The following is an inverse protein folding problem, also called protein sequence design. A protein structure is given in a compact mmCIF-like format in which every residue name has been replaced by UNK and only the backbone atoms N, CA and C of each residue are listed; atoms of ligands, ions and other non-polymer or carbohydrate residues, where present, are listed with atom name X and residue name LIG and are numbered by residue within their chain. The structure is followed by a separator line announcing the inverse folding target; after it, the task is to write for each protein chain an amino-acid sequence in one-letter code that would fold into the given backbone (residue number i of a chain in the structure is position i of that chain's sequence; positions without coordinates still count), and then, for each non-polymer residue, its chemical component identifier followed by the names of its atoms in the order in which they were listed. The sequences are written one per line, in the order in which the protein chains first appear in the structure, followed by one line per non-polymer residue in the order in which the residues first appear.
data_IF_907976835477
#
_entry.id   IF_907976835477
#
_cell.length_a   1.000
_cell.length_b   1.000
_cell.length_c   1.000
_cell.angle_alpha   90.00
_cell.angle_beta   90.00
_cell.angle_gamma   90.00
#
_symmetry.space_group_name_H-M   'P 1'
#
loop_
_entity.id
_entity.type
_entity.pdbx_description
1 polymer ?
#
# COMPACT_ATOMS: atom_id res chain seq x y z
N UNK A 1 11.51 1.94 17.62
CA UNK A 1 10.34 2.13 16.62
C UNK A 1 9.35 2.82 17.65
N UNK A 2 8.92 1.84 18.77
CA UNK A 2 8.22 2.70 19.90
C UNK A 2 7.65 4.03 19.57
N UNK A 3 8.50 5.01 20.04
CA UNK A 3 8.75 6.64 20.10
C UNK A 3 8.21 6.79 19.20
N UNK A 4 8.44 6.45 18.03
CA UNK A 4 8.12 7.26 16.71
C UNK A 4 6.30 7.36 16.14
N UNK A 5 5.96 6.12 16.67
CA UNK A 5 4.57 5.77 16.40
C UNK A 5 3.42 5.56 17.58
N UNK A 6 3.93 6.82 18.99
CA UNK A 6 3.34 6.06 19.84
C UNK A 6 2.05 6.90 19.84
N UNK A 7 1.30 6.22 20.37
CA UNK A 7 -0.66 6.43 20.40
C UNK A 7 -1.32 6.04 18.65
N UNK A 8 -0.21 5.92 17.87
CA UNK A 8 -1.10 5.36 16.49
C UNK A 8 -0.53 3.97 16.32
N UNK A 9 -2.05 3.32 15.30
CA UNK A 9 -2.08 2.29 14.83
C UNK A 9 -1.31 1.90 13.60
N UNK A 10 0.07 1.02 13.48
CA UNK A 10 0.20 0.84 12.60
C UNK A 10 0.75 -0.19 11.63
N UNK A 11 -0.07 -0.13 10.80
CA UNK A 11 -0.56 -1.57 9.85
C UNK A 11 0.81 -1.80 8.43
N UNK A 12 1.17 -2.66 8.37
CA UNK A 12 2.09 -2.79 7.46
C UNK A 12 1.28 -3.66 6.20
N UNK A 13 1.60 -3.22 5.20
CA UNK A 13 1.11 -3.66 4.15
C UNK A 13 1.98 -4.63 3.09
N UNK A 14 1.67 -5.69 2.87
CA UNK A 14 3.08 -6.94 2.33
C UNK A 14 2.05 -7.71 0.75
N UNK A 15 3.44 -7.97 -0.10
CA UNK A 15 3.07 -8.94 -1.12
C UNK A 15 3.15 -10.32 -0.88
N UNK A 16 2.56 -11.11 -1.61
CA UNK A 16 3.08 -12.71 -0.85
C UNK A 16 4.16 -13.10 -1.54
N UNK A 17 5.32 -12.06 -2.18
CA UNK A 17 6.65 -12.54 -1.39
C UNK A 17 7.04 -12.00 -0.55
N UNK A 18 6.83 -11.12 0.51
CA UNK A 18 7.17 -10.98 1.60
C UNK A 18 6.20 -11.26 2.71
N UNK A 19 5.05 -11.51 2.16
CA UNK A 19 3.98 -12.98 3.37
C UNK A 19 4.30 -14.30 3.54
N UNK A 20 5.51 -14.05 4.25
CA UNK A 20 5.92 -15.38 4.59
C UNK A 20 6.13 -15.64 6.19
N UNK A 21 5.81 -16.62 6.30
CA UNK A 21 6.04 -17.15 7.89
C UNK A 21 7.05 -17.19 8.90
N UNK A 22 8.37 -16.44 8.29
CA UNK A 22 9.21 -16.43 9.02
C UNK A 22 9.03 -14.68 9.37
N UNK A 23 8.46 -13.68 8.23
CA UNK A 23 8.09 -12.61 8.22
C UNK A 23 7.04 -12.76 10.07
N UNK A 24 6.42 -12.99 9.43
CA UNK A 24 5.03 -13.38 10.85
C UNK A 24 5.62 -14.05 11.87
N UNK A 25 6.19 -14.74 12.44
CA UNK A 25 7.23 -14.64 13.51
C UNK A 25 7.85 -13.95 13.84
N UNK A 26 8.69 -12.80 13.11
CA UNK A 26 9.57 -11.82 13.87
C UNK A 26 8.46 -10.34 13.59
N UNK A 27 7.41 -10.40 13.41
CA UNK A 27 6.77 -9.39 13.55
C UNK A 27 6.15 -9.18 15.20
N UNK A 28 6.21 -7.66 15.01
CA UNK A 28 6.23 -7.34 16.58
C UNK A 28 4.55 -7.17 16.70
N UNK A 29 4.43 -7.48 18.30
CA UNK A 29 2.70 -7.45 18.51
C UNK A 29 1.88 -6.51 18.38
N UNK A 30 2.40 -5.13 18.53
CA UNK A 30 1.77 -3.56 18.09
C UNK A 30 1.79 -3.62 16.56
N UNK A 31 2.36 -3.93 15.94
CA UNK A 31 2.27 -4.08 13.98
C UNK A 31 0.95 -4.89 13.56
N UNK A 32 -0.33 -4.24 13.02
CA UNK A 32 -0.81 -5.20 12.63
C UNK A 32 -0.35 -5.25 10.88
N UNK A 33 -0.26 -6.66 10.20
CA UNK A 33 0.07 -6.83 8.93
C UNK A 33 -1.60 -7.40 8.11
N UNK A 34 -1.20 -6.50 6.92
CA UNK A 34 -2.07 -7.13 5.75
C UNK A 34 -1.45 -7.41 4.67
N UNK A 35 -1.36 -8.79 4.47
CA UNK A 35 -0.52 -9.27 3.52
C UNK A 35 -1.37 -10.24 2.45
N UNK A 36 -1.01 -10.43 1.34
CA UNK A 36 -1.52 -11.25 0.02
C UNK A 36 -0.76 -12.42 0.65
N UNK A 37 -1.32 -13.79 0.54
CA UNK A 37 -1.32 -15.09 0.72
C UNK A 37 -1.21 -15.46 -0.36
N UNK A 38 -0.47 -16.68 -0.34
CA UNK A 38 -0.41 -17.99 -1.63
C UNK A 38 -1.93 -18.67 -1.85
N UNK A 39 -2.16 -18.87 -2.60
CA UNK A 39 -3.33 -19.81 -2.88
C UNK A 39 -3.25 -21.26 -2.11
N UNK A 40 -2.05 -21.83 -1.55
CA UNK A 40 -2.12 -23.03 -1.27
C UNK A 40 -1.51 -22.68 0.16
N UNK A 41 -1.78 -22.09 0.89
CA UNK A 41 -1.42 -21.70 1.81
C UNK A 41 -2.16 -22.53 2.94
N UNK A 42 -1.57 -23.52 3.99
CA UNK A 42 -2.35 -24.40 4.67
C UNK A 42 -2.24 -23.85 6.44
N UNK A 43 -3.38 -22.90 6.25
CA UNK A 43 -4.11 -22.83 7.84
C UNK A 43 -4.69 -23.61 8.63
N UNK A 44 -4.97 -23.13 9.39
CA UNK A 44 -5.60 -24.17 10.83
C UNK A 44 -6.53 -23.49 11.22
N UNK A 45 -7.98 -23.83 11.71
CA UNK A 45 -8.90 -23.22 12.84
C UNK A 45 -8.30 -23.24 14.00
N UNK A 46 -8.54 -22.37 15.22
CA UNK A 46 -8.54 -22.70 17.02
C UNK A 46 -8.55 -24.08 16.97
N UNK A 47 -7.93 -24.20 18.33
CA UNK A 47 -8.57 -26.03 19.08
C UNK A 47 -9.79 -25.57 19.70
N UNK A 48 -10.75 -26.48 19.53
CA UNK A 48 -11.87 -26.41 20.00
C UNK A 48 -12.18 -26.24 21.72
N UNK A 49 -11.17 -27.51 21.78
CA UNK A 49 -11.19 -28.00 23.09
C UNK A 49 -9.23 -28.27 23.65
N UNK A 50 -9.52 -27.61 24.78
CA UNK A 50 -7.54 -27.92 25.16
C UNK A 50 -7.51 -28.93 26.56
N UNK A 51 -6.82 -29.67 26.35
CA UNK A 51 -6.20 -30.42 27.34
C UNK A 51 -6.43 -30.03 28.43
N UNK A 52 -6.79 -30.42 29.73
CA UNK A 52 -6.48 -30.41 31.26
C UNK A 52 -4.99 -30.17 31.17
N UNK A 53 -4.63 -31.55 30.65
CA UNK A 53 -3.13 -31.73 31.52
C UNK A 53 -2.78 -32.08 30.36
N UNK A 54 -1.46 -31.61 30.31
CA UNK A 54 -0.18 -31.34 29.21
C UNK A 54 -0.08 -30.15 28.52
N UNK A 55 0.60 -30.63 27.52
CA UNK A 55 1.22 -29.00 26.47
C UNK A 55 0.28 -28.61 25.37
N UNK A 56 -0.30 -27.09 25.72
CA UNK A 56 -1.94 -26.79 24.75
C UNK A 56 -1.62 -27.05 23.49
N UNK A 57 -2.79 -27.21 22.75
CA UNK A 57 -2.92 -27.37 21.52
C UNK A 57 -3.31 -26.12 21.10
N UNK A 58 -2.45 -25.22 20.18
CA UNK A 58 -1.83 -24.10 19.23
C UNK A 58 -2.53 -24.26 18.42
N UNK A 59 -3.10 -25.98 17.61
CA UNK A 59 -3.82 -25.80 16.13
C UNK A 59 -5.23 -26.69 16.40
N UNK A 60 -6.10 -26.54 15.83
CA UNK A 60 -6.96 -27.07 15.81
C UNK A 60 -7.12 -28.12 14.60
N UNK A 61 -8.53 -28.37 13.96
CA UNK A 61 -8.47 -28.89 12.01
C UNK A 61 -7.65 -28.02 11.26
N UNK A 62 -7.41 -28.74 10.26
CA UNK A 62 -7.05 -28.04 9.34
C UNK A 62 -8.12 -27.13 8.28
N UNK A 63 -7.74 -25.93 8.12
CA UNK A 63 -9.14 -24.90 7.17
C UNK A 63 -8.91 -25.28 5.92
N UNK A 64 -9.67 -25.49 5.36
CA UNK A 64 -9.91 -25.57 3.71
C UNK A 64 -8.84 -24.43 3.11
N UNK A 65 -8.27 -24.45 1.92
CA UNK A 65 -7.09 -23.66 1.56
C UNK A 65 -7.92 -22.35 1.26
N UNK A 66 -7.56 -21.15 0.91
CA UNK A 66 -7.62 -20.35 0.62
C UNK A 66 -8.56 -20.81 -1.52
N UNK A 67 -8.10 -21.23 -1.83
CA UNK A 67 -8.38 -21.87 -3.44
C UNK A 67 -9.67 -22.38 -3.06
N UNK A 68 -9.99 -23.13 -1.96
CA UNK A 68 -11.09 -23.98 -1.41
C UNK A 68 -12.53 -23.12 -1.12
N UNK A 69 -11.55 -22.25 -0.09
CA UNK A 69 -12.88 -21.52 0.30
C UNK A 69 -13.29 -20.45 -0.74
N UNK A 70 -12.61 -20.02 -2.06
CA UNK A 70 -13.15 -19.39 -2.74
C UNK A 70 -14.49 -20.04 -3.84
N UNK A 71 -14.05 -21.31 -3.56
CA UNK A 71 -14.68 -22.01 -4.62
C UNK A 71 -16.10 -22.93 -4.12
N UNK A 72 -16.06 -22.81 -2.06
CA UNK A 72 -17.00 -23.12 -1.97
C UNK A 72 -18.00 -22.11 -1.64
N UNK A 73 -19.29 -22.54 -1.97
CA UNK A 73 -20.58 -22.10 -2.00
C UNK A 73 -21.26 -21.91 -0.72
N UNK A 74 -20.76 -22.47 0.20
CA UNK A 74 -21.14 -22.65 1.63
C UNK A 74 -20.90 -21.44 2.95
N UNK A 75 -19.66 -20.62 1.93
CA UNK A 75 -19.17 -19.32 2.30
C UNK A 75 -20.00 -18.04 1.35
N UNK A 76 -20.73 -17.34 1.61
CA UNK A 76 -21.20 -16.43 1.23
C UNK A 76 -20.49 -15.29 0.33
N UNK A 77 -20.41 -14.82 -0.15
CA UNK A 77 -19.75 -13.82 -1.02
C UNK A 77 -20.45 -12.13 -0.38
N UNK A 78 -19.86 -11.56 -0.04
CA UNK A 78 -20.20 -10.31 0.61
C UNK A 78 -19.64 -9.25 -0.47
N UNK A 79 -20.40 -8.06 -0.43
CA UNK A 79 -20.25 -7.53 -1.37
C UNK A 79 -19.91 -5.89 -0.72
N UNK A 80 -18.76 -5.12 -1.45
CA UNK A 80 -17.87 -4.24 -0.38
C UNK A 80 -17.39 -2.60 -1.59
N UNK A 81 -17.27 -1.60 -1.03
CA UNK A 81 -16.68 -0.92 -1.73
C UNK A 81 -15.35 -0.65 -1.58
N UNK A 82 -14.64 -0.67 -1.99
CA UNK A 82 -13.35 -0.36 -1.88
C UNK A 82 -12.76 0.84 -2.87
N UNK A 83 -12.26 1.69 -2.77
CA UNK A 83 -12.37 3.01 -3.26
C UNK A 83 -10.51 2.56 -3.58
N UNK A 84 -10.26 2.85 -5.17
CA UNK A 84 -8.37 2.40 -5.29
C UNK A 84 -8.64 3.18 -6.46
N UNK A 85 -7.07 4.28 -6.36
CA UNK A 85 -7.17 4.40 -8.02
C UNK A 85 -7.79 5.89 -8.47
N UNK A 86 -8.57 6.50 -7.93
CA UNK A 86 -9.44 7.74 -7.76
C UNK A 86 -11.01 7.23 -8.14
N UNK A 87 -11.11 5.84 -7.99
CA UNK A 87 -12.08 5.18 -8.60
C UNK A 87 -13.06 4.36 -7.52
N UNK A 88 -14.35 4.09 -7.05
CA UNK A 88 -14.80 3.41 -6.49
C UNK A 88 -15.02 2.00 -6.95
N UNK A 89 -14.41 0.60 -6.45
CA UNK A 89 -14.78 -0.49 -6.90
C UNK A 89 -15.05 -1.56 -6.33
N UNK A 90 -16.62 -1.75 -6.43
CA UNK A 90 -17.17 -2.86 -6.17
C UNK A 90 -16.16 -4.51 -6.17
N UNK A 91 -15.78 -4.67 -5.08
CA UNK A 91 -15.54 -5.88 -4.88
C UNK A 91 -16.31 -7.07 -4.00
N UNK A 92 -16.05 -8.81 -4.68
CA UNK A 92 -17.05 -9.49 -3.66
C UNK A 92 -15.85 -10.10 -2.94
N UNK A 93 -16.20 -9.91 -1.99
CA UNK A 93 -15.47 -11.37 -0.82
C UNK A 93 -15.32 -12.28 0.06
N UNK A 94 -15.11 -13.08 0.62
CA UNK A 94 -15.32 -13.85 1.43
C UNK A 94 -14.46 -13.64 2.42
N UNK A 95 -14.73 -13.91 3.76
CA UNK A 95 -14.47 -13.60 5.17
C UNK A 95 -14.19 -14.99 6.17
N UNK A 96 -13.03 -15.33 6.39
CA UNK A 96 -12.99 -16.55 7.92
C UNK A 96 -11.99 -15.85 8.49
N UNK A 97 -12.63 -16.37 9.31
CA UNK A 97 -11.75 -16.05 11.18
C UNK A 97 -11.32 -16.85 12.27
N UNK A 98 -10.66 -16.64 13.13
CA UNK A 98 -10.22 -17.38 13.88
C UNK A 98 -9.54 -18.54 13.16
N UNK A 99 -8.13 -17.87 12.45
CA UNK A 99 -7.18 -19.10 11.78
C UNK A 99 -6.11 -18.80 12.79
N UNK A 100 -5.27 -19.95 11.92
CA UNK A 100 -3.71 -19.76 12.48
C UNK A 100 -3.35 -20.29 11.37
N UNK A 101 -1.79 -19.96 11.21
CA UNK A 101 -0.73 -20.07 10.41
C UNK A 101 0.31 -20.74 11.04
N UNK A 102 0.95 -22.44 11.16
CA UNK A 102 0.94 -23.34 11.71
C UNK A 102 2.79 -22.76 11.50
N UNK A 103 3.87 -22.94 10.74
CA UNK A 103 4.39 -21.92 10.99
C UNK A 103 5.12 -20.77 11.55
N UNK A 104 4.40 -19.76 11.44
CA UNK A 104 4.33 -18.75 11.51
C UNK A 104 4.18 -17.99 13.21
N UNK A 105 4.27 -19.14 13.83
CA UNK A 105 4.93 -18.30 15.25
C UNK A 105 3.19 -18.51 16.19
N UNK A 106 2.46 -19.47 15.81
CA UNK A 106 1.79 -20.40 16.60
C UNK A 106 -0.04 -19.49 17.13
N UNK A 107 0.11 -18.09 17.96
CA UNK A 107 -0.54 -17.92 18.91
C UNK A 107 -1.48 -16.80 18.29
N UNK A 108 -0.97 -16.08 17.01
CA UNK A 108 -1.36 -15.23 16.21
C UNK A 108 -2.64 -15.36 15.84
N UNK A 109 -3.99 -14.83 15.57
CA UNK A 109 -5.20 -15.31 15.39
C UNK A 109 -5.54 -14.32 14.36
N UNK A 110 -5.33 -15.02 12.76
CA UNK A 110 -5.51 -14.26 11.48
C UNK A 110 -6.95 -14.69 11.10
N UNK A 111 -7.58 -13.11 10.52
CA UNK A 111 -8.19 -13.29 9.43
C UNK A 111 -7.53 -13.44 8.35
N UNK A 112 -8.55 -14.22 7.52
CA UNK A 112 -8.62 -14.76 5.61
C UNK A 112 -9.97 -13.72 5.27
N UNK A 113 -9.12 -13.03 4.15
CA UNK A 113 -9.69 -12.48 3.00
C UNK A 113 -9.87 -12.69 1.67
N UNK A 114 -10.63 -13.25 1.29
CA UNK A 114 -10.52 -14.08 -0.14
C UNK A 114 -11.43 -12.73 -0.88
N UNK A 115 -10.73 -12.01 -2.18
CA UNK A 115 -11.31 -11.60 -3.40
C UNK A 115 -11.51 -12.32 -4.38
N UNK A 116 -12.82 -12.03 -4.83
CA UNK A 116 -13.06 -12.95 -5.89
C UNK A 116 -12.16 -11.59 -7.23
N UNK A 117 -12.35 -12.56 -8.52
CA UNK A 117 -11.81 -12.08 -9.60
C UNK A 117 -12.24 -10.95 -10.41
N UNK A 118 -11.54 -9.51 -10.33
CA UNK A 118 -12.22 -8.35 -10.91
C UNK A 118 -11.94 -7.75 -12.08
N UNK A 119 -13.26 -8.05 -12.67
CA UNK A 119 -13.24 -7.52 -14.12
C UNK A 119 -12.61 -6.08 -14.35
N UNK A 120 -12.12 -5.61 -15.37
CA UNK A 120 -11.10 -4.86 -16.02
C UNK A 120 -11.00 -4.39 -17.35
N UNK A 121 -11.33 -3.05 -17.92
CA UNK A 121 -10.97 -3.02 -19.22
C UNK A 121 -10.01 -2.46 -19.57
N UNK A 122 -8.50 -2.96 -20.33
CA UNK A 122 -7.89 -2.36 -20.54
C UNK A 122 -7.48 -0.42 -21.01
N UNK A 123 -8.49 -0.57 -21.86
CA UNK A 123 -9.03 1.00 -22.78
C UNK A 123 -10.60 0.79 -22.88
N UNK A 124 -10.94 1.72 -23.28
CA UNK A 124 -12.46 1.72 -23.20
C UNK A 124 -12.38 1.14 -24.80
N UNK A 125 -13.80 0.52 -24.69
CA UNK A 125 -13.74 -0.32 -25.66
C UNK A 125 -13.70 -2.00 -25.85
N UNK A 126 -11.68 -2.00 -24.98
CA UNK A 126 -11.33 -3.20 -25.20
C UNK A 126 -11.94 -4.31 -24.77
N UNK A 127 -11.73 -5.86 -24.80
CA UNK A 127 -12.15 -7.02 -24.20
C UNK A 127 -12.21 -7.41 -22.78
N UNK A 128 -13.17 -7.28 -21.82
CA UNK A 128 -13.46 -7.79 -20.48
C UNK A 128 -12.29 -8.54 -19.68
N UNK A 129 -11.36 -7.97 -18.99
CA UNK A 129 -10.29 -9.18 -18.59
C UNK A 129 -10.81 -8.94 -16.72
N UNK A 130 -10.17 -10.37 -16.44
CA UNK A 130 -10.20 -10.76 -15.10
C UNK A 130 -8.78 -10.95 -14.34
N UNK A 131 -8.47 -9.64 -13.48
CA UNK A 131 -7.47 -10.11 -12.74
C UNK A 131 -7.74 -11.59 -11.32
N UNK A 132 -6.49 -12.26 -11.45
CA UNK A 132 -6.48 -13.16 -10.56
C UNK A 132 -6.71 -12.75 -9.14
N UNK A 133 -7.80 -13.89 -8.67
CA UNK A 133 -8.20 -13.67 -7.11
C UNK A 133 -7.21 -13.04 -6.72
N UNK A 134 -7.27 -12.38 -5.50
CA UNK A 134 -6.60 -12.64 -3.87
C UNK A 134 -6.23 -12.67 -2.61
N UNK A 135 -6.16 -13.51 -2.22
CA UNK A 135 -6.32 -14.09 -0.75
C UNK A 135 -5.18 -12.86 0.21
N UNK A 136 -5.82 -12.29 1.05
CA UNK A 136 -5.12 -11.47 2.10
C UNK A 136 -5.23 -12.21 3.43
N UNK A 137 -4.03 -11.71 4.46
CA UNK A 137 -4.57 -12.20 5.87
C UNK A 137 -4.42 -10.94 6.24
N UNK A 138 -5.42 -10.57 8.08
CA UNK A 138 -4.95 -9.82 8.37
C UNK A 138 -4.46 -10.28 10.13
N UNK A 139 -3.89 -9.23 10.84
CA UNK A 139 -3.26 -10.06 11.96
C UNK A 139 -4.08 -9.57 13.49
N UNK A 140 -5.11 -8.89 12.57
CA UNK A 140 -6.00 -8.06 13.35
C UNK A 140 -7.20 -8.46 13.14
N UNK A 141 -7.88 -9.56 14.11
CA UNK A 141 -9.60 -9.76 13.67
C UNK A 141 -10.52 -8.84 13.93
N UNK A 142 -10.55 -7.78 14.74
CA UNK A 142 -11.01 -6.22 14.83
C UNK A 142 -11.18 -5.62 13.60
N UNK A 143 -10.09 -5.46 12.50
CA UNK A 143 -9.70 -4.77 11.78
C UNK A 143 -11.00 -5.08 10.49
N UNK A 144 -12.07 -4.06 10.06
CA UNK A 144 -13.24 -4.52 9.18
C UNK A 144 -12.67 -5.07 8.01
N UNK A 145 -13.29 -5.85 7.14
CA UNK A 145 -12.98 -6.59 6.01
C UNK A 145 -12.73 -5.41 5.35
N UNK A 146 -13.70 -4.69 4.82
CA UNK A 146 -13.53 -2.94 3.76
C UNK A 146 -12.01 -2.57 3.91
N UNK A 147 -11.74 -2.21 5.32
CA UNK A 147 -10.73 -1.70 5.51
C UNK A 147 -9.45 -2.57 5.13
N UNK A 148 -9.43 -3.87 5.16
CA UNK A 148 -8.62 -4.74 5.10
C UNK A 148 -8.25 -4.72 3.43
N UNK A 149 -9.13 -4.80 2.58
CA UNK A 149 -9.12 -5.04 1.49
C UNK A 149 -8.49 -3.41 0.92
N UNK A 150 -8.73 -2.70 1.34
CA UNK A 150 -8.74 -0.65 1.17
C UNK A 150 -7.66 -0.42 1.32
N UNK A 151 -6.71 -1.27 2.43
CA UNK A 151 -5.44 -1.02 2.85
C UNK A 151 -4.77 -1.50 2.02
N UNK A 152 -5.15 -2.72 1.35
CA UNK A 152 -4.31 -3.67 0.75
C UNK A 152 -4.14 -3.18 -0.86
N UNK A 153 -5.38 -2.51 -1.30
CA UNK A 153 -5.08 -1.64 -2.86
C UNK A 153 -4.08 -0.77 -2.36
N UNK A 154 -4.33 0.44 -1.06
CA UNK A 154 -3.88 1.45 -1.32
C UNK A 154 -1.44 0.76 -1.44
N UNK A 155 -1.58 -0.51 -1.26
CA UNK A 155 0.03 -0.87 -1.14
C UNK A 155 0.64 -0.96 -2.82
N UNK A 156 -0.47 -0.37 -3.64
CA UNK A 156 0.46 0.15 -4.97
C UNK A 156 0.86 1.71 -4.87
N UNK A 157 0.35 2.08 -3.86
CA UNK A 157 1.25 3.81 -3.76
C UNK A 157 2.42 3.64 -3.64
N UNK A 158 3.04 2.40 -3.22
CA UNK A 158 4.70 2.58 -3.53
C UNK A 158 5.26 2.61 -4.69
N UNK A 159 4.26 1.86 -5.87
CA UNK A 159 5.21 1.67 -6.75
C UNK A 159 4.65 3.23 -7.30
N UNK A 160 4.09 3.79 -7.47
CA UNK A 160 3.35 5.14 -7.74
C UNK A 160 4.23 6.18 -7.46
N UNK A 161 5.00 6.00 -6.19
CA UNK A 161 5.78 6.59 -5.94
C UNK A 161 7.16 6.35 -5.79
N UNK A 162 7.46 4.92 -6.53
CA UNK A 162 8.97 5.34 -6.91
C UNK A 162 8.82 5.58 -8.32
N UNK A 163 7.71 5.82 -9.45
CA UNK A 163 7.41 6.48 -10.43
C UNK A 163 7.86 7.70 -10.52
N UNK A 164 7.06 8.15 -9.09
CA UNK A 164 6.92 9.51 -9.43
C UNK A 164 8.14 10.36 -8.92
N UNK A 165 8.97 9.86 -8.23
CA UNK A 165 10.29 9.87 -7.70
C UNK A 165 11.66 9.88 -8.42
N UNK A 166 11.49 9.02 -9.67
CA UNK A 166 12.15 8.68 -10.84
C UNK A 166 11.73 9.99 -12.02
N UNK A 167 10.46 10.04 -12.28
CA UNK A 167 9.94 10.93 -13.15
C UNK A 167 9.75 12.69 -13.07
N UNK A 168 9.27 12.68 -11.86
CA UNK A 168 9.15 13.60 -11.54
C UNK A 168 10.46 14.45 -10.96
N UNK A 169 11.18 13.95 -10.03
CA UNK A 169 12.29 14.57 -8.93
C UNK A 169 13.64 13.95 -10.08
N UNK A 170 13.48 13.34 -10.52
CA UNK A 170 14.70 12.52 -11.28
C UNK A 170 15.93 11.52 -10.20
N UNK A 171 14.97 10.68 -9.47
CA UNK A 171 15.90 9.31 -8.87
C UNK A 171 16.36 9.15 -9.76
N UNK A 172 18.14 8.76 -9.61
CA UNK A 172 18.70 7.76 -10.38
C UNK A 172 19.20 8.39 -11.57
N UNK A 173 18.60 9.81 -11.76
CA UNK A 173 19.09 9.73 -13.41
C UNK A 173 20.31 11.19 -13.06
N UNK A 174 20.79 11.48 -11.57
CA UNK A 174 21.75 12.42 -11.89
C UNK A 174 23.20 12.12 -12.23
N UNK A 175 24.00 12.20 -13.49
CA UNK A 175 25.59 11.97 -13.84
C UNK A 175 26.27 12.24 -12.97
N UNK A 176 26.48 11.42 -11.85
CA UNK A 176 27.51 11.99 -10.41
C UNK A 176 28.50 10.92 -10.46
N UNK A 177 29.95 10.71 -10.34
CA UNK A 177 30.59 9.61 -10.43
C UNK A 177 31.29 9.35 -9.02
N UNK A 178 31.34 10.36 -8.60
CA UNK A 178 31.62 10.25 -6.95
C UNK A 178 31.28 9.29 -6.17
N UNK A 179 31.89 8.69 -5.36
CA UNK A 179 30.95 7.60 -4.48
C UNK A 179 29.78 8.29 -3.54
N UNK A 180 30.33 9.45 -2.93
CA UNK A 180 30.16 10.22 -1.64
C UNK A 180 28.18 10.43 -2.33
N UNK A 181 28.58 11.40 -4.28
CA UNK A 181 27.67 11.97 -4.44
C UNK A 181 26.82 11.45 -5.18
N UNK A 182 26.82 9.33 -5.99
CA UNK A 182 26.04 8.33 -5.93
C UNK A 182 25.23 8.29 -4.74
N UNK A 183 25.58 8.47 -3.38
CA UNK A 183 24.31 8.26 -2.66
C UNK A 183 23.86 9.24 -1.95
N UNK A 184 24.63 10.07 -1.57
CA UNK A 184 24.19 11.59 -1.37
C UNK A 184 22.60 12.18 -1.91
N UNK A 185 23.06 11.77 -3.75
CA UNK A 185 22.44 12.48 -4.40
C UNK A 185 20.54 12.25 -4.58
N UNK A 186 20.59 10.36 -4.64
CA UNK A 186 19.34 9.84 -4.54
C UNK A 186 18.54 10.04 -3.32
N UNK A 187 19.37 9.98 -2.10
CA UNK A 187 18.77 9.91 -0.82
C UNK A 187 18.57 11.72 -0.54
N UNK A 188 19.10 12.61 -1.10
CA UNK A 188 18.56 13.95 -0.85
C UNK A 188 17.32 14.51 -1.61
N UNK A 189 16.87 13.77 -3.18
CA UNK A 189 15.73 13.29 -3.57
C UNK A 189 14.76 13.12 -2.94
N UNK A 190 15.06 11.57 -2.41
CA UNK A 190 13.77 10.65 -1.59
C UNK A 190 13.62 11.96 -0.55
N UNK A 191 14.66 12.31 -0.10
CA UNK A 191 14.19 13.33 0.99
C UNK A 191 13.24 14.50 0.75
N UNK A 192 13.87 14.87 -0.32
CA UNK A 192 12.76 16.41 -0.62
C UNK A 192 11.50 16.04 -1.44
N UNK A 193 11.68 14.61 -1.69
CA UNK A 193 10.10 14.10 -1.82
C UNK A 193 9.26 13.91 -1.05
N UNK A 194 9.44 13.25 0.30
CA UNK A 194 8.96 13.24 1.75
C UNK A 194 9.23 14.19 2.25
N UNK A 195 9.50 15.25 2.12
CA UNK A 195 9.36 17.07 2.67
C UNK A 195 7.99 17.22 1.82
N UNK A 196 7.88 16.71 0.29
CA UNK A 196 7.02 17.90 -0.50
C UNK A 196 5.43 16.88 -0.24
N UNK A 197 5.50 15.75 0.64
CA UNK A 197 4.29 14.94 0.58
C UNK A 197 4.38 15.47 2.29
N UNK A 198 5.52 15.48 3.06
CA UNK A 198 4.66 15.99 4.39
C UNK A 198 3.99 17.67 4.34
N UNK A 199 4.59 18.23 3.52
CA UNK A 199 4.35 19.76 3.27
C UNK A 199 2.64 20.21 3.39
N UNK A 200 2.43 18.81 2.03
CA UNK A 200 0.78 18.72 1.39
C UNK A 200 -0.15 18.11 2.35
N UNK A 201 0.54 17.70 3.43
CA UNK A 201 -0.45 17.28 4.32
C UNK A 201 -0.96 18.13 5.09
N UNK A 202 -0.47 19.18 5.34
CA UNK A 202 -0.70 20.67 5.96
C UNK A 202 -1.85 21.47 5.23
N UNK A 203 -2.27 20.98 3.55
CA UNK A 203 -2.69 21.76 2.23
C UNK A 203 -4.14 21.35 2.84
N UNK A 204 -5.17 22.01 2.49
CA UNK A 204 -6.69 21.14 1.81
C UNK A 204 -7.01 21.04 -0.02
N UNK A 205 -7.47 20.03 0.22
CA UNK A 205 -7.74 19.85 -1.50
C UNK A 205 -8.20 21.33 -2.29
N UNK A 206 -8.56 21.74 -1.61
CA UNK A 206 -9.37 22.72 -2.33
C UNK A 206 -8.08 24.26 -2.49
N UNK A 207 -7.07 24.44 -1.75
CA UNK A 207 -5.96 24.86 -1.84
C UNK A 207 -4.92 24.95 -2.93
N UNK A 208 -5.06 23.78 -3.31
CA UNK A 208 -4.26 23.08 -4.95
C UNK A 208 -4.40 24.00 -6.20
N UNK A 209 -3.41 24.02 -6.73
CA UNK A 209 -4.25 24.81 -8.27
C UNK A 209 -4.79 23.90 -9.03
N UNK A 210 -6.12 24.07 -9.88
CA UNK A 210 -6.73 23.35 -10.29
C UNK A 210 -5.95 22.58 -11.41
N UNK A 211 -7.08 20.84 -11.62
CA UNK A 211 -6.20 20.39 -12.68
C UNK A 211 -6.12 20.78 -13.93
N UNK A 212 -5.15 20.38 -14.78
CA UNK A 212 -5.36 21.29 -16.50
C UNK A 212 -7.27 20.89 -16.99
N UNK A 213 -7.22 21.97 -17.61
CA UNK A 213 -8.43 21.60 -18.60
C UNK A 213 -8.72 20.35 -19.43
N UNK A 214 -7.82 19.73 -19.78
CA UNK A 214 -7.54 18.17 -19.97
C UNK A 214 -7.80 17.10 -19.26
N UNK A 215 -7.85 17.48 -18.10
CA UNK A 215 -8.08 16.61 -16.74
C UNK A 215 -9.18 16.73 -15.63
N UNK A 216 -10.02 18.13 -16.11
CA UNK A 216 -10.83 18.63 -15.15
C UNK A 216 -11.86 17.65 -14.57
N UNK A 217 -12.33 17.14 -15.78
CA UNK A 217 -13.34 15.76 -15.52
C UNK A 217 -13.38 14.38 -14.38
N UNK A 218 -11.78 14.64 -13.78
CA UNK A 218 -11.45 13.55 -12.46
C UNK A 218 -10.41 14.20 -11.83
N UNK A 219 -11.06 15.22 -10.97
CA UNK A 219 -10.53 15.27 -9.95
C UNK A 219 -10.08 14.56 -8.81
N UNK A 220 -9.60 13.46 -8.49
CA UNK A 220 -9.55 12.65 -7.96
C UNK A 220 -9.45 13.31 -6.12
N UNK A 221 -9.94 13.29 -4.83
CA UNK A 221 -9.77 13.45 -3.56
C UNK A 221 -7.73 13.45 -3.52
N UNK A 222 -7.68 13.05 -3.56
CA UNK A 222 -6.41 12.66 -3.80
C UNK A 222 -5.25 13.79 -4.29
N UNK A 223 -4.73 14.47 -3.87
CA UNK A 223 -4.18 15.24 -5.12
C UNK A 223 -2.67 14.91 -5.24
N UNK A 224 -2.57 14.59 -6.97
CA UNK A 224 -1.21 13.82 -6.92
C UNK A 224 0.12 14.64 -6.87
N UNK A 225 1.55 14.15 -6.92
CA UNK A 225 2.66 14.62 -6.94
C UNK A 225 3.06 15.83 -8.07
N UNK A 226 2.48 15.56 -9.11
CA UNK A 226 2.97 16.26 -9.89
C UNK A 226 1.93 18.03 -9.85
N UNK A 227 0.39 17.73 -8.92
CA UNK A 227 -0.26 18.87 -8.93
C UNK A 227 0.17 19.53 -7.60
N UNK A 228 1.25 18.70 -7.02
CA UNK A 228 2.13 19.52 -5.58
C UNK A 228 2.76 20.25 -5.90
N UNK A 229 3.72 19.57 -7.10
CA UNK A 229 4.78 20.13 -7.30
C UNK A 229 4.40 21.44 -8.43
N UNK A 230 3.38 21.62 -9.07
CA UNK A 230 2.90 22.72 -9.66
C UNK A 230 2.35 23.47 -8.98
N UNK A 231 1.85 23.24 -7.60
CA UNK A 231 1.39 24.23 -6.84
C UNK A 231 2.59 25.16 -5.61
N UNK A 232 3.67 23.92 -5.95
CA UNK A 232 4.93 24.90 -4.78
C UNK A 232 5.93 25.53 -6.02
N UNK A 233 5.75 25.32 -7.67
CA UNK A 233 6.70 26.10 -8.16
C UNK A 233 6.08 27.26 -8.56
N UNK A 234 4.26 27.23 -8.19
CA UNK A 234 3.36 28.55 -8.70
C UNK A 234 3.40 29.45 -7.65
N UNK A 235 3.83 28.91 -6.12
CA UNK A 235 4.14 30.00 -4.98
C UNK A 235 5.42 30.63 -5.15
N UNK A 236 6.80 29.77 -5.61
CA UNK A 236 7.55 30.08 -5.34
C UNK A 236 7.94 31.29 -6.70
N UNK A 237 7.26 30.94 -7.81
CA UNK A 237 7.59 32.05 -8.68
C UNK A 237 6.64 33.37 -8.11
N UNK A 238 4.99 32.84 -7.90
CA UNK A 238 4.90 34.70 -7.10
C UNK A 238 5.17 35.23 -6.32
N UNK A 239 5.93 34.56 -5.19
CA UNK A 239 6.93 35.25 -4.15
C UNK A 239 8.24 35.67 -4.85
N UNK A 240 8.72 35.30 -6.14
CA UNK A 240 9.50 35.90 -6.98
C UNK A 240 9.17 36.88 -7.43
N UNK A 241 7.92 37.07 -7.97
CA UNK A 241 7.71 38.60 -8.89
C UNK A 241 6.85 39.14 -7.72
N UNK A 242 6.70 39.34 -6.61
CA UNK A 242 6.13 40.14 -5.61
C UNK A 242 4.50 40.27 -5.46
N UNK A 243 4.07 38.65 -6.41
CA UNK A 243 2.27 38.33 -5.98
C UNK A 243 2.14 37.65 -4.76
N UNK A 244 1.29 38.70 -4.15
CA UNK A 244 0.97 38.35 -2.53
C UNK A 244 0.13 37.24 -2.61
N UNK A 245 -0.38 36.35 -4.20
CA UNK A 245 -1.64 35.70 -4.14
C UNK A 245 -1.86 35.05 -5.31
N UNK A 246 -1.24 33.70 -5.15
CA UNK A 246 -1.33 32.79 -6.62
C UNK A 246 -2.56 31.40 -5.69
N UNK A 247 -2.62 31.13 -4.97
CA UNK A 247 -3.77 30.62 -4.32
C UNK A 247 -4.66 31.62 -3.56
N UNK A 248 -5.78 31.34 -3.56
CA UNK A 248 -6.82 32.23 -3.35
C UNK A 248 -6.66 31.69 -1.22
N UNK A 249 -6.10 31.63 -0.96
CA UNK A 249 -5.92 31.52 0.51
C UNK A 249 -6.53 32.35 1.68
N UNK A 250 -7.60 32.54 1.82
CA UNK A 250 -7.89 33.07 3.02
C UNK A 250 -7.28 32.18 4.03
N UNK A 251 -6.38 33.24 4.77
CA UNK A 251 -5.83 32.56 6.25
C UNK A 251 -7.19 32.30 7.10
N UNK A 252 -7.58 31.10 7.03
CA UNK A 252 -8.66 30.69 8.03
C UNK A 252 -7.52 30.16 9.27
N UNK A 253 -7.73 30.34 10.35
CA UNK A 253 -6.73 30.31 11.74
C UNK A 253 -7.24 28.63 11.72
N UNK A 254 -5.70 27.96 11.66
CA UNK A 254 -6.09 26.35 12.00
C UNK A 254 -6.61 25.84 13.41
N UNK A 255 -7.88 25.75 13.01
CA UNK A 255 -8.90 24.53 13.76
C UNK A 255 -8.47 23.61 13.69
N UNK A 256 -7.87 22.85 14.99
CA UNK A 256 -7.70 21.64 15.43
C UNK A 256 -8.07 20.92 15.81
N UNK A 257 -8.70 20.11 14.16
CA UNK A 257 -9.36 19.48 14.11
C UNK A 257 -8.46 17.78 14.09
N UNK A 258 -8.65 17.27 15.00
CA UNK A 258 -7.88 16.31 15.19
C UNK A 258 -8.13 14.57 15.31
N UNK A 259 -8.29 14.81 13.14
CA UNK A 259 -8.42 13.08 12.51
C UNK A 259 -7.53 12.16 12.90
N UNK A 260 -8.19 11.11 13.84
CA UNK A 260 -7.26 9.71 13.96
C UNK A 260 -6.89 9.20 12.42
N UNK A 261 -5.35 9.84 12.23
CA UNK A 261 -4.83 8.91 10.80
C UNK A 261 -4.24 8.04 11.20
N UNK A 262 -4.72 6.94 10.57
CA UNK A 262 -3.98 5.66 10.90
C UNK A 262 -2.63 6.06 9.44
N UNK A 263 -1.70 5.52 10.62
CA UNK A 263 -0.02 5.51 9.53
C UNK A 263 -0.22 4.86 8.87
N UNK A 264 -0.29 4.73 7.77
CA UNK A 264 0.45 3.49 6.43
C UNK A 264 1.89 3.44 6.39
N UNK A 265 2.37 2.37 7.05
CA UNK A 265 4.18 2.34 6.95
C UNK A 265 4.05 1.51 5.88
N UNK A 266 5.02 2.22 4.56
CA UNK A 266 5.40 1.11 3.76
C UNK A 266 6.72 0.70 4.02
N UNK A 267 6.94 -0.56 4.25
CA UNK A 267 8.32 -1.11 4.42
C UNK A 267 8.75 -1.02 3.03
N UNK A 268 9.74 0.34 3.31
CA UNK A 268 10.85 0.21 2.00
C UNK A 268 11.90 -0.72 2.57
N UNK A 269 12.63 -1.59 1.83
CA UNK A 269 13.78 -2.46 1.84
C UNK A 269 14.66 -2.13 2.18
N UNK A 270 15.38 -1.95 3.51
CA UNK A 270 16.42 -1.18 4.06
C UNK A 270 17.77 -1.70 4.01
N UNK A 271 17.36 -3.28 2.73
CA UNK A 271 18.55 -3.79 2.26
C UNK A 271 18.24 -4.48 1.09
N UNK A 272 18.91 -3.18 0.12
CA UNK A 272 19.54 -4.09 -1.46
C UNK A 272 20.56 -3.30 -1.53
N UNK A 273 22.27 -4.25 -1.17
CA UNK A 273 23.08 -3.84 -2.17
C UNK A 273 23.20 -4.27 -3.37
N UNK A 274 22.15 -4.95 -3.80
CA UNK A 274 22.42 -5.35 -5.14
C UNK A 274 21.42 -5.42 -6.40
N UNK A 275 21.52 -3.92 -6.58
CA UNK A 275 20.00 -3.77 -7.75
C UNK A 275 21.03 -2.96 -8.62
N UNK A 276 22.45 -2.75 -9.02
CA UNK A 276 22.76 -1.59 -9.87
C UNK A 276 23.48 -3.00 -10.54
N UNK A 277 22.70 -4.26 -11.79
CA UNK A 277 22.91 -4.48 -12.68
C UNK A 277 22.94 -3.72 -13.73
N UNK A 278 23.82 -3.39 -14.90
CA UNK A 278 23.73 -2.53 -15.68
C UNK A 278 22.71 -3.42 -17.06
N UNK A 279 21.65 -2.62 -17.11
CA UNK A 279 20.84 -3.12 -18.40
C UNK A 279 21.63 -3.70 -19.32
N UNK A 280 22.60 -4.91 -19.70
CA UNK A 280 22.83 -5.72 -21.16
C UNK A 280 21.61 -5.45 -21.97
N UNK A 281 21.76 -4.28 -22.95
CA UNK A 281 21.27 -4.77 -24.33
C UNK A 281 21.44 -5.72 -25.08
N UNK A 282 20.52 -6.82 -24.59
CA UNK A 282 20.95 -8.15 -26.19
C UNK A 282 21.00 -7.26 -27.59
N UNK A 283 21.53 -7.43 -27.97
CA UNK A 283 22.27 -7.41 -29.35
C UNK A 283 21.13 -8.41 -30.31
N UNK A 284 20.82 -7.91 -31.76
CA UNK A 284 20.01 -8.67 -31.99
C UNK A 284 21.35 -8.95 -33.15
N UNK A 285 21.59 -10.30 -33.13
CA UNK A 285 22.53 -10.53 -34.41
C UNK A 285 21.44 -10.58 -35.03
N UNK A 286 21.57 -10.45 -36.41
CA UNK A 286 21.01 -10.99 -37.79
C UNK A 286 21.76 -11.43 -38.18
N UNK A 287 21.77 -12.73 -38.52
CA UNK A 287 22.87 -14.01 -39.41
C UNK A 287 21.71 -13.60 -41.15
N UNK A 288 22.66 -13.05 -41.94
CA UNK A 288 22.77 -13.41 -43.44
C UNK A 288 22.41 -14.67 -43.82
#
# INVERSE_FOLDING_TARGET
MKSTFAGRSVILLSDARFTTQRFLKGLPKDLILVGRLRKDAKLFYLPEQQQANGRRRCYGTPAPTSEQIRKDESHPWLEIRAPAAGADHTCRIKVVDQLRWRPAGGERILRLVVIAPLAYRPRKGSRLRYRDPAFLICTDPALPPEQIVQHYFRRWDIEVNFRDQKTLLGVGQAQVHNPNSCQSVPALQVASYALLLLAATHLQPAEFLPPPKWRARHCPERVSTQRLLRHLRAELWGRGLGLTTFSGSRATPLLTTTRRNSLILFLLPSFMPSFFLPYRKQGQTRSG
#
